data_IF_865256695155
#
_entry.id   IF_865256695155
#
_cell.length_a   1.000
_cell.length_b   1.000
_cell.length_c   1.000
_cell.angle_alpha   90.00
_cell.angle_beta   90.00
_cell.angle_gamma   90.00
#
_symmetry.space_group_name_H-M   'P 1'
#
loop_
_entity.id
_entity.type
_entity.pdbx_description
1 polymer ?
#
# COMPACT_ATOMS: atom_id res chain seq x y z
N UNK A 1 18.41 2.77 -3.27
CA UNK A 1 17.43 1.65 -2.39
C UNK A 1 18.21 1.70 -1.43
N UNK A 2 17.48 2.36 -0.34
CA UNK A 2 17.91 2.04 1.28
C UNK A 2 16.49 1.76 2.10
N UNK A 3 15.40 1.57 1.63
CA UNK A 3 14.76 0.60 2.46
C UNK A 3 14.60 -0.45 2.85
N UNK A 4 15.74 -0.94 3.24
CA UNK A 4 15.71 -2.08 4.05
C UNK A 4 14.55 -2.44 4.81
N UNK A 5 14.28 -3.49 5.80
CA UNK A 5 13.65 -3.20 7.27
C UNK A 5 14.63 -2.16 8.25
N UNK A 6 15.16 -1.32 7.92
CA UNK A 6 15.80 -0.46 8.80
C UNK A 6 14.40 0.30 9.53
N UNK A 7 14.92 1.06 10.43
CA UNK A 7 13.64 1.76 11.27
C UNK A 7 13.95 3.13 10.32
N UNK A 8 12.53 3.57 10.09
CA UNK A 8 12.66 4.82 9.43
C UNK A 8 12.61 6.04 10.58
N UNK A 9 13.27 6.84 10.18
CA UNK A 9 13.42 8.39 10.81
C UNK A 9 12.27 8.85 11.40
N UNK A 10 12.09 9.27 12.92
CA UNK A 10 10.84 9.89 13.39
C UNK A 10 10.34 11.44 12.37
N UNK A 11 9.23 11.01 12.00
CA UNK A 11 8.18 11.99 11.28
C UNK A 11 8.95 11.69 9.57
N UNK A 12 9.38 10.64 9.05
CA UNK A 12 9.67 10.20 7.69
C UNK A 12 8.86 8.75 7.83
N UNK A 13 8.71 8.65 6.13
CA UNK A 13 7.91 7.49 6.11
C UNK A 13 8.78 6.83 4.16
N UNK A 14 8.72 5.80 3.97
CA UNK A 14 9.19 5.55 2.64
C UNK A 14 7.92 4.58 2.08
N UNK A 15 7.75 4.67 1.59
CA UNK A 15 7.02 4.12 0.10
C UNK A 15 7.09 2.54 0.29
N UNK A 16 6.27 1.73 0.76
CA UNK A 16 6.37 0.45 0.37
C UNK A 16 4.85 -0.14 0.07
N UNK A 17 5.42 -1.45 -0.86
CA UNK A 17 4.03 -2.06 -0.76
C UNK A 17 3.88 -3.00 -0.09
N UNK A 18 2.59 -3.21 0.53
CA UNK A 18 2.24 -3.80 1.57
C UNK A 18 0.67 -4.51 1.16
N UNK A 19 -0.09 -5.59 2.11
CA UNK A 19 -1.20 -5.80 1.43
C UNK A 19 -2.13 -4.65 2.25
N UNK A 20 -3.07 -4.46 1.18
CA UNK A 20 -3.73 -3.28 1.84
C UNK A 20 -5.05 -3.70 2.74
N UNK A 21 -5.40 -3.02 3.85
CA UNK A 21 -6.16 -3.09 4.81
C UNK A 21 -7.28 -2.11 4.32
N UNK A 22 -7.24 -1.66 3.45
CA UNK A 22 -8.63 -0.66 3.21
C UNK A 22 -8.65 1.02 3.29
N UNK A 23 -7.20 0.98 4.18
CA UNK A 23 -6.33 2.73 4.37
C UNK A 23 -7.13 3.31 2.73
N UNK A 24 -7.06 4.77 2.89
CA UNK A 24 -7.34 5.40 2.17
C UNK A 24 -8.03 5.46 0.97
N UNK A 25 -9.40 4.74 1.20
CA UNK A 25 -10.17 3.81 0.24
C UNK A 25 -9.51 2.64 -0.62
N UNK A 26 -8.49 2.18 -0.49
CA UNK A 26 -7.60 1.51 -1.68
C UNK A 26 -8.66 0.00 -0.99
N UNK A 27 -8.96 -1.38 -2.38
CA UNK A 27 -9.51 -2.28 -2.22
C UNK A 27 -8.27 -3.01 -1.01
N UNK A 28 -8.98 -3.81 -0.41
CA UNK A 28 -8.26 -4.93 0.76
C UNK A 28 -7.82 -6.09 0.02
N UNK A 29 -6.95 -6.66 1.03
CA UNK A 29 -6.36 -7.99 0.32
C UNK A 29 -5.65 -7.90 -1.37
N UNK A 30 -5.38 -6.69 -1.43
CA UNK A 30 -4.21 -6.49 -2.67
C UNK A 30 -2.84 -5.57 -2.30
N UNK A 31 -1.76 -5.86 -2.78
CA UNK A 31 -0.50 -5.48 -2.57
C UNK A 31 -1.04 -4.20 -3.45
N UNK A 32 -0.82 -3.34 -2.25
CA UNK A 32 -0.56 -1.45 -2.73
C UNK A 32 0.42 -0.85 -2.19
N UNK A 33 0.86 0.25 -2.67
CA UNK A 33 2.01 1.16 -2.39
C UNK A 33 1.44 2.38 -1.61
N UNK A 34 1.78 1.52 -0.17
CA UNK A 34 1.67 2.75 0.95
C UNK A 34 2.78 3.83 1.47
N UNK A 35 2.49 4.70 1.96
CA UNK A 35 3.29 5.49 2.83
C UNK A 35 3.48 4.89 4.18
N UNK A 36 4.97 4.32 4.62
CA UNK A 36 4.58 3.19 5.73
C UNK A 36 5.83 3.69 6.52
N UNK A 37 5.94 3.45 7.95
CA UNK A 37 7.02 3.73 8.64
C UNK A 37 7.65 2.59 9.47
N UNK A 38 8.69 2.32 9.65
CA UNK A 38 9.13 1.14 10.19
C UNK A 38 10.07 1.20 11.55
N UNK A 39 9.32 0.63 12.52
CA UNK A 39 9.47 0.99 14.18
C UNK A 39 10.91 0.50 14.49
N UNK A 40 11.64 0.80 15.78
CA UNK A 40 12.74 0.09 15.89
C UNK A 40 12.68 -1.33 15.97
N UNK A 41 11.39 -2.14 16.44
CA UNK A 41 10.68 -2.99 16.39
C UNK A 41 11.46 -3.51 15.01
N UNK A 42 11.69 -3.22 13.86
CA UNK A 42 11.23 -3.90 12.43
C UNK A 42 9.87 -3.86 12.03
N UNK A 43 8.49 -3.57 12.83
CA UNK A 43 7.35 -3.79 12.23
C UNK A 43 7.16 -2.16 11.15
N UNK A 44 6.34 -2.58 10.11
CA UNK A 44 5.97 -1.85 9.49
C UNK A 44 4.47 -1.82 9.85
N UNK A 45 4.54 0.17 9.86
CA UNK A 45 2.25 0.30 9.82
C UNK A 45 2.27 1.60 8.42
N UNK A 46 1.55 1.54 8.56
CA UNK A 46 0.71 2.27 7.28
C UNK A 46 0.48 3.52 8.17
N UNK A 47 1.29 4.62 7.37
CA UNK A 47 0.93 6.24 8.27
C UNK A 47 -0.58 6.34 7.79
N UNK A 48 -1.38 6.40 8.96
CA UNK A 48 -2.57 7.14 9.36
C UNK A 48 -2.66 8.55 9.37
N UNK A 49 -3.71 9.17 8.59
CA UNK A 49 -4.04 10.44 8.80
C UNK A 49 -3.57 11.47 7.97
N UNK A 50 -3.04 11.46 6.37
CA UNK A 50 -2.54 11.82 5.11
C UNK A 50 -3.55 12.69 4.80
N UNK A 51 -3.23 13.85 4.57
CA UNK A 51 -4.66 14.55 3.71
C UNK A 51 -4.27 14.14 2.37
N UNK A 52 -5.20 13.26 2.01
CA UNK A 52 -5.00 12.67 0.16
C UNK A 52 -5.99 13.91 -0.33
N UNK A 53 -5.72 14.59 -1.40
CA UNK A 53 -6.26 15.70 -2.04
C UNK A 53 -7.11 14.40 -3.39
N UNK A 54 -8.06 15.29 -3.53
CA UNK A 54 -8.95 14.50 -4.33
C UNK A 54 -8.54 13.85 -6.01
N UNK A 55 -7.46 14.69 -6.29
CA UNK A 55 -6.36 14.19 -7.32
C UNK A 55 -5.99 13.22 -7.48
N UNK A 56 -5.41 12.99 -5.97
CA UNK A 56 -4.10 11.68 -5.77
C UNK A 56 -5.72 10.85 -5.22
N UNK A 57 -6.53 10.95 -5.13
CA UNK A 57 -7.67 9.98 -4.14
C UNK A 57 -8.61 8.77 -5.77
N UNK A 58 -8.44 9.93 -6.62
CA UNK A 58 -8.70 9.78 -7.82
C UNK A 58 -7.97 8.55 -8.32
N UNK A 59 -6.72 8.91 -8.20
CA UNK A 59 -5.55 8.18 -8.94
C UNK A 59 -5.18 6.95 -8.53
N UNK A 60 -5.44 7.01 -6.82
CA UNK A 60 -5.25 5.63 -5.99
C UNK A 60 -6.51 4.85 -6.23
N UNK A 61 -7.82 5.00 -6.99
CA UNK A 61 -8.73 4.08 -7.05
C UNK A 61 -8.80 4.07 -8.34
N UNK A 62 -8.43 4.66 -9.03
CA UNK A 62 -8.02 3.85 -10.85
C UNK A 62 -6.75 2.97 -10.61
N UNK A 63 -5.61 2.81 -9.93
CA UNK A 63 -4.38 1.45 -9.89
C UNK A 63 -5.19 0.47 -8.84
N UNK A 64 -6.23 1.52 -7.62
CA UNK A 64 -6.56 0.01 -7.16
C UNK A 64 -7.55 -1.03 -8.21
N UNK A 65 -8.52 -0.23 -8.59
CA UNK A 65 -9.12 -1.37 -9.65
C UNK A 65 -8.58 -1.66 -10.60
N UNK A 66 -7.34 -1.54 -11.32
CA UNK A 66 -6.74 -2.02 -11.93
C UNK A 66 -6.14 -3.04 -11.37
N UNK A 67 -5.31 -3.49 -10.30
CA UNK A 67 -4.94 -4.29 -9.01
C UNK A 67 -5.72 -5.10 -8.79
N UNK A 68 -7.04 -5.03 -8.67
CA UNK A 68 -8.15 -6.33 -8.69
C UNK A 68 -8.57 -6.84 -9.65
N UNK A 69 -8.29 -6.25 -10.51
CA UNK A 69 -8.17 -6.98 -12.37
C UNK A 69 -7.20 -7.89 -12.14
N UNK A 70 -6.11 -7.51 -12.28
CA UNK A 70 -4.92 -8.19 -12.45
C UNK A 70 -5.31 -9.67 -11.36
N UNK A 71 -5.67 -9.35 -9.90
CA UNK A 71 -5.87 -10.39 -9.14
C UNK A 71 -6.74 -11.53 -9.65
N UNK A 72 -7.93 -10.93 -10.17
CA UNK A 72 -8.85 -11.87 -10.92
C UNK A 72 -8.50 -12.84 -12.01
N UNK A 73 -7.64 -12.15 -12.67
CA UNK A 73 -7.38 -12.54 -13.56
C UNK A 73 -5.99 -13.70 -13.66
N UNK A 74 -5.51 -13.21 -12.57
CA UNK A 74 -4.33 -13.87 -11.74
C UNK A 74 -4.71 -15.29 -11.32
N UNK A 75 -5.95 -15.13 -10.49
CA UNK A 75 -6.97 -16.05 -10.04
C UNK A 75 -7.37 -17.42 -10.53
N UNK A 76 -7.83 -16.30 -11.96
CA UNK A 76 -8.68 -17.40 -13.17
C UNK A 76 -7.36 -18.31 -13.95
N UNK A 77 -6.29 -17.90 -14.14
CA UNK A 77 -5.11 -18.85 -14.56
C UNK A 77 -4.75 -20.05 -13.32
N UNK A 78 -4.80 -19.71 -12.15
CA UNK A 78 -4.31 -20.57 -10.96
C UNK A 78 -5.65 -21.69 -10.53
N UNK A 79 -6.60 -21.64 -11.12
CA UNK A 79 -7.75 -23.01 -10.97
C UNK A 79 -7.82 -24.27 -11.72
N UNK A 80 -6.78 -24.77 -11.67
CA UNK A 80 -6.16 -25.83 -12.17
C UNK A 80 -6.00 -26.79 -11.08
#
# INVERSE_FOLDING_TARGET
MEAGWNPVQKGKFVSMGVISDGSYGTPPDVIYSFPVTIGPDRKWKIVQGLQINDFSQGKMKVTGDELLQEREEALSVCQD
#
